data_IF_450709935860
#
_entry.id   IF_450709935860
#
_cell.length_a   1.000
_cell.length_b   1.000
_cell.length_c   1.000
_cell.angle_alpha   90.00
_cell.angle_beta   90.00
_cell.angle_gamma   90.00
#
_symmetry.space_group_name_H-M   'P 1'
#
loop_
_entity.id
_entity.type
_entity.pdbx_description
1 polymer ?
#
# COMPACT_ATOMS: atom_id res chain seq x y z
N UNK A 1 20.78 13.45 29.61
CA UNK A 1 19.86 12.52 30.18
C UNK A 1 18.42 13.50 29.96
N UNK A 2 17.70 13.04 29.67
CA UNK A 2 16.60 13.50 28.84
C UNK A 2 15.19 13.49 30.31
N UNK A 3 15.76 13.30 30.86
CA UNK A 3 14.53 13.12 32.77
C UNK A 3 13.54 12.17 32.01
N UNK A 4 11.97 12.46 32.47
CA UNK A 4 11.09 11.91 31.93
C UNK A 4 11.01 11.07 31.36
N UNK A 5 11.84 11.07 30.16
CA UNK A 5 11.97 10.20 29.01
C UNK A 5 13.14 9.56 28.85
N UNK A 6 14.34 9.13 30.18
CA UNK A 6 15.27 8.77 30.12
C UNK A 6 15.07 7.20 30.06
N UNK A 7 14.02 6.99 30.99
CA UNK A 7 13.61 5.22 30.78
C UNK A 7 13.08 5.03 29.45
N UNK A 8 12.59 5.01 28.64
CA UNK A 8 11.64 5.59 27.73
C UNK A 8 13.11 5.21 26.70
N UNK A 9 14.20 6.41 26.48
CA UNK A 9 15.19 5.95 25.57
C UNK A 9 15.83 5.18 25.78
N UNK A 10 16.14 4.76 27.51
CA UNK A 10 16.77 3.50 27.30
C UNK A 10 16.41 2.37 26.89
N UNK A 11 14.73 1.61 26.81
CA UNK A 11 13.87 1.23 26.40
C UNK A 11 14.23 0.90 24.61
N UNK A 12 14.18 2.49 24.13
CA UNK A 12 13.99 2.21 22.63
C UNK A 12 15.89 2.19 22.13
N UNK A 13 16.57 2.58 22.62
CA UNK A 13 18.47 2.23 22.50
C UNK A 13 18.23 0.61 22.43
N UNK A 14 18.11 -0.10 23.46
CA UNK A 14 18.12 -1.42 23.48
C UNK A 14 17.18 -2.37 22.42
N UNK A 15 15.81 -1.67 22.52
CA UNK A 15 15.11 -2.22 21.25
C UNK A 15 15.73 -2.16 19.84
N UNK A 16 16.23 -0.97 19.58
CA UNK A 16 17.13 -0.78 18.35
C UNK A 16 18.24 -2.08 18.38
N UNK A 17 18.45 -1.97 19.34
CA UNK A 17 20.05 -3.21 19.51
C UNK A 17 19.47 -4.09 19.18
N UNK A 18 18.66 -4.82 19.61
CA UNK A 18 18.17 -6.03 19.93
C UNK A 18 18.02 -6.21 17.78
N UNK A 19 17.17 -5.35 17.20
CA UNK A 19 16.89 -5.29 16.03
C UNK A 19 17.74 -5.29 14.80
N UNK A 20 18.94 -4.64 15.01
CA UNK A 20 19.86 -4.41 14.20
C UNK A 20 20.89 -5.70 15.01
N UNK A 21 21.19 -6.00 15.90
CA UNK A 21 22.00 -6.96 16.17
C UNK A 21 23.21 -6.43 17.01
N UNK A 22 23.23 -5.33 17.05
CA UNK A 22 24.33 -4.65 17.29
C UNK A 22 24.44 -3.84 18.43
N UNK A 23 25.37 -3.54 19.58
CA UNK A 23 25.12 -2.65 20.65
C UNK A 23 26.07 -1.60 20.63
N UNK A 24 25.11 0.11 20.83
CA UNK A 24 26.17 0.96 20.20
C UNK A 24 26.91 1.31 21.68
N UNK A 25 27.86 1.92 21.35
CA UNK A 25 28.46 2.48 22.06
C UNK A 25 28.61 3.27 23.05
N UNK A 26 28.65 3.46 24.67
CA UNK A 26 28.77 4.39 25.66
C UNK A 26 29.66 5.45 25.58
N UNK A 27 29.07 7.01 25.18
CA UNK A 27 30.26 7.75 25.21
C UNK A 27 30.95 8.63 26.80
N UNK A 28 32.13 9.06 26.17
CA UNK A 28 32.93 9.45 27.42
C UNK A 28 33.18 8.12 28.68
N UNK A 29 33.74 7.35 28.17
CA UNK A 29 34.51 6.60 29.13
C UNK A 29 35.81 6.07 29.11
N UNK A 30 36.63 6.98 28.43
CA UNK A 30 37.89 6.10 27.76
C UNK A 30 38.58 6.50 28.94
N UNK A 31 38.09 6.86 30.08
CA UNK A 31 38.51 6.74 31.70
C UNK A 31 37.49 6.06 32.91
N UNK A 32 37.63 5.02 32.91
CA UNK A 32 36.07 4.35 33.85
C UNK A 32 36.54 5.20 35.19
N UNK A 33 35.49 5.22 36.03
CA UNK A 33 35.07 6.03 37.49
C UNK A 33 36.15 4.75 37.83
N UNK A 34 37.09 5.66 38.95
CA UNK A 34 37.75 5.04 40.18
C UNK A 34 36.94 4.84 41.49
N UNK A 35 35.85 5.51 41.90
CA UNK A 35 34.99 4.44 42.51
C UNK A 35 34.18 3.51 42.24
N UNK A 36 34.36 2.51 41.07
CA UNK A 36 33.49 1.76 40.51
C UNK A 36 34.98 0.58 40.74
N UNK A 37 35.21 -0.87 41.24
CA UNK A 37 35.96 -1.62 40.70
C UNK A 37 35.60 -2.71 39.85
N UNK A 38 36.14 -2.22 38.94
CA UNK A 38 35.83 -3.05 37.01
C UNK A 38 37.25 -4.36 37.51
N UNK A 39 37.85 -4.97 38.21
CA UNK A 39 38.81 -5.86 38.60
C UNK A 39 37.80 -7.30 38.48
N UNK A 40 36.79 -7.09 39.16
CA UNK A 40 35.81 -8.60 39.19
C UNK A 40 35.43 -8.71 37.58
N UNK A 41 35.82 -8.62 36.74
CA UNK A 41 35.32 -8.98 35.13
C UNK A 41 34.02 -9.44 34.87
N UNK A 42 32.67 -9.10 35.97
CA UNK A 42 31.69 -9.18 35.78
C UNK A 42 30.66 -8.21 34.84
N UNK A 43 31.39 -6.92 34.86
CA UNK A 43 30.65 -5.96 34.24
C UNK A 43 31.88 -5.15 33.54
N UNK A 44 31.59 -4.99 32.21
CA UNK A 44 32.47 -3.96 31.23
C UNK A 44 31.64 -3.28 30.57
N UNK A 45 32.21 -1.79 30.74
CA UNK A 45 31.48 -0.79 29.55
C UNK A 45 31.61 -1.02 28.41
N UNK A 46 30.72 -0.37 27.23
CA UNK A 46 31.08 -0.76 25.71
C UNK A 46 31.39 0.65 25.75
N UNK A 47 32.71 0.30 25.22
CA UNK A 47 33.77 1.47 24.30
C UNK A 47 33.42 2.01 23.07
N UNK A 48 33.38 0.55 22.42
CA UNK A 48 33.04 0.17 20.99
C UNK A 48 31.89 0.04 21.26
N UNK A 49 31.08 -0.01 19.29
CA UNK A 49 30.29 -0.69 19.11
C UNK A 49 30.77 -2.45 19.07
N UNK A 50 29.66 -2.97 19.67
CA UNK A 50 30.20 -4.37 19.15
C UNK A 50 28.86 -5.12 18.57
N UNK A 51 29.12 -6.02 17.63
CA UNK A 51 28.09 -7.21 16.94
C UNK A 51 27.40 -8.07 18.15
N UNK A 52 26.39 -8.13 18.07
CA UNK A 52 25.49 -8.58 19.27
C UNK A 52 24.79 -10.37 18.30
N UNK A 53 25.96 -11.44 18.14
CA UNK A 53 24.90 -12.39 17.60
C UNK A 53 24.32 -13.38 17.95
N UNK A 54 22.95 -13.32 17.67
CA UNK A 54 22.45 -14.97 18.45
C UNK A 54 23.35 -15.72 18.04
N UNK A 55 23.18 -16.30 19.56
CA UNK A 55 23.54 -17.86 20.07
C UNK A 55 22.92 -19.02 20.35
N UNK A 56 21.79 -19.23 19.52
CA UNK A 56 20.76 -19.56 20.28
C UNK A 56 19.64 -19.97 21.09
N UNK A 57 19.75 -19.02 22.07
CA UNK A 57 19.04 -17.75 23.02
C UNK A 57 18.76 -17.04 22.70
N UNK A 58 17.42 -16.34 22.93
CA UNK A 58 16.96 -15.13 22.57
C UNK A 58 17.66 -14.45 23.08
N UNK A 59 18.32 -13.43 22.61
CA UNK A 59 19.00 -12.16 23.50
C UNK A 59 18.35 -11.27 24.14
N UNK A 60 18.81 -10.99 25.40
CA UNK A 60 17.76 -10.36 26.62
C UNK A 60 18.88 -9.13 27.10
N UNK A 61 18.17 -7.81 27.49
CA UNK A 61 19.18 -6.93 27.46
C UNK A 61 18.29 -6.39 29.14
N UNK A 62 18.70 -5.62 30.05
CA UNK A 62 17.80 -4.54 30.82
C UNK A 62 17.67 -3.02 30.94
N UNK A 63 17.35 -2.56 31.06
CA UNK A 63 16.73 -0.83 31.39
C UNK A 63 16.51 -0.48 32.95
N UNK A 64 17.79 0.16 33.06
CA UNK A 64 17.54 0.31 35.00
C UNK A 64 16.93 2.11 34.87
N UNK A 65 16.17 2.81 35.42
CA UNK A 65 15.77 4.09 35.50
C UNK A 65 15.82 4.91 36.97
N UNK A 66 15.98 5.48 37.41
CA UNK A 66 16.23 5.68 38.99
C UNK A 66 15.93 6.93 38.89
N UNK A 67 14.55 7.39 39.86
CA UNK A 67 13.95 9.06 39.91
C UNK A 67 14.89 9.47 40.97
N UNK A 68 15.07 10.78 40.84
CA UNK A 68 15.53 11.58 42.42
C UNK A 68 14.60 11.49 43.30
N UNK A 69 13.10 11.23 43.04
CA UNK A 69 12.09 11.23 44.52
C UNK A 69 12.66 9.44 45.30
N UNK A 70 13.50 8.63 44.69
CA UNK A 70 14.27 7.54 44.89
C UNK A 70 12.84 6.19 44.26
N UNK A 71 12.05 6.79 43.44
CA UNK A 71 11.46 5.46 42.90
C UNK A 71 12.45 4.88 41.59
N UNK A 72 12.60 3.42 41.57
CA UNK A 72 13.30 2.49 40.70
C UNK A 72 12.38 2.20 39.88
N UNK A 73 12.59 2.04 38.40
CA UNK A 73 12.33 0.86 37.25
C UNK A 73 13.19 0.25 36.89
N UNK A 74 12.61 -1.01 36.92
CA UNK A 74 14.11 -2.16 35.84
C UNK A 74 13.08 -3.04 35.17
N UNK A 75 13.56 -3.00 33.88
CA UNK A 75 12.49 -3.28 32.87
C UNK A 75 13.92 -4.33 32.13
N UNK A 76 13.25 -5.83 32.33
CA UNK A 76 14.29 -6.56 31.24
C UNK A 76 13.50 -6.93 29.74
N UNK A 77 14.23 -6.75 28.98
CA UNK A 77 13.65 -6.99 27.42
C UNK A 77 14.35 -8.10 26.52
N UNK A 78 13.55 -8.87 26.01
CA UNK A 78 13.87 -10.07 24.96
C UNK A 78 13.57 -10.12 23.84
N UNK A 79 14.40 -10.32 22.74
CA UNK A 79 14.60 -10.55 21.59
C UNK A 79 13.14 -11.29 20.87
N UNK A 80 12.29 -10.38 20.14
CA UNK A 80 10.91 -11.02 19.31
C UNK A 80 11.35 -11.96 18.59
N UNK A 81 10.41 -13.18 19.04
CA UNK A 81 10.74 -14.61 18.24
C UNK A 81 10.72 -14.23 16.85
N UNK A 82 11.33 -14.90 16.49
CA UNK A 82 11.28 -15.11 14.48
C UNK A 82 10.07 -15.22 14.32
N UNK A 83 9.79 -14.66 12.96
CA UNK A 83 8.17 -14.71 12.12
C UNK A 83 8.09 -15.72 11.78
N UNK A 84 7.18 -16.49 12.19
CA UNK A 84 6.97 -17.78 11.64
C UNK A 84 7.34 -17.88 9.68
N UNK A 85 7.31 -18.18 9.08
CA UNK A 85 7.72 -18.52 7.55
C UNK A 85 5.90 -17.99 7.31
N UNK A 86 5.56 -17.12 6.69
CA UNK A 86 5.18 -17.05 6.16
C UNK A 86 3.90 -18.28 5.31
N UNK A 87 2.58 -18.28 6.05
CA UNK A 87 2.13 -19.71 5.81
C UNK A 87 1.70 -19.68 4.02
N UNK A 88 1.50 -20.51 3.20
CA UNK A 88 1.39 -20.46 1.76
C UNK A 88 0.60 -20.04 1.92
N UNK A 89 0.40 -18.77 0.97
CA UNK A 89 -0.64 -18.06 0.74
C UNK A 89 -1.75 -18.89 0.11
N UNK A 90 -3.37 -19.47 1.15
CA UNK A 90 -4.42 -19.57 0.56
C UNK A 90 -4.56 -19.21 -1.12
N UNK A 91 -5.31 -19.78 -1.67
CA UNK A 91 -5.38 -19.11 -3.32
C UNK A 91 -6.29 -18.03 -2.83
N UNK A 92 -5.87 -17.00 -2.98
CA UNK A 92 -6.49 -15.71 -3.16
C UNK A 92 -7.95 -16.04 -3.30
N UNK A 93 -9.20 -15.65 -2.99
CA UNK A 93 -10.17 -15.49 -3.86
C UNK A 93 -10.18 -14.50 -5.20
N UNK A 94 -10.00 -15.32 -6.50
CA UNK A 94 -10.34 -14.07 -7.48
C UNK A 94 -10.21 -12.88 -7.60
N UNK A 95 -8.98 -12.20 -7.20
CA UNK A 95 -9.03 -11.19 -6.58
C UNK A 95 -9.19 -10.23 -8.22
N UNK A 96 -10.44 -8.87 -7.95
CA UNK A 96 -10.56 -8.08 -8.60
C UNK A 96 -9.63 -7.37 -10.07
N UNK A 97 -8.13 -7.60 -9.39
CA UNK A 97 -7.30 -7.00 -9.66
C UNK A 97 -7.12 -7.29 -11.06
N UNK A 98 -7.16 -5.81 -11.74
CA UNK A 98 -6.67 -5.19 -12.75
C UNK A 98 -5.61 -5.22 -12.85
N UNK A 99 -5.01 -5.83 -13.96
CA UNK A 99 -2.95 -5.90 -14.27
C UNK A 99 -2.58 -4.84 -14.28
N UNK A 100 -1.69 -3.87 -14.17
CA UNK A 100 -1.04 -3.17 -15.20
C UNK A 100 -1.06 -1.52 -14.42
N UNK A 101 -1.72 -1.57 -13.33
CA UNK A 101 -1.76 0.03 -12.78
C UNK A 101 -1.67 -0.40 -11.23
N UNK A 102 -0.88 -0.17 -10.67
CA UNK A 102 -0.56 0.17 -8.95
C UNK A 102 -0.96 1.18 -8.66
N UNK A 103 -2.11 1.41 -7.80
CA UNK A 103 -2.55 2.87 -6.81
C UNK A 103 -1.66 3.37 -5.60
N UNK A 104 -1.02 4.30 -5.83
CA UNK A 104 -0.37 4.74 -4.23
C UNK A 104 -1.35 5.88 -3.91
N UNK A 105 -2.12 5.65 -2.63
CA UNK A 105 -2.73 6.47 -1.82
C UNK A 105 -2.12 7.18 -0.88
N UNK A 106 -2.27 8.98 -1.05
CA UNK A 106 -1.92 9.58 -0.01
C UNK A 106 -2.66 10.44 0.44
N UNK A 107 -2.63 10.34 2.20
CA UNK A 107 -3.11 11.85 2.60
C UNK A 107 -2.76 12.43 3.51
N UNK A 108 -3.81 13.72 3.94
CA UNK A 108 -2.67 14.57 4.97
C UNK A 108 -4.30 15.29 5.29
N UNK A 109 -4.00 16.70 6.06
CA UNK A 109 -4.76 17.18 7.27
C UNK A 109 -4.85 18.49 5.99
N UNK A 110 -3.44 18.85 5.16
CA UNK A 110 -3.70 19.72 4.69
C UNK A 110 -2.97 19.43 3.40
N UNK A 111 -3.27 20.45 2.35
CA UNK A 111 -2.72 20.50 1.14
C UNK A 111 -1.24 20.27 0.88
N UNK A 112 -0.53 20.76 2.00
CA UNK A 112 1.05 21.26 1.58
C UNK A 112 1.03 19.77 2.27
N UNK A 113 1.21 19.55 3.55
CA UNK A 113 1.15 18.18 4.16
C UNK A 113 1.11 17.07 2.86
N UNK A 114 0.12 17.17 2.19
CA UNK A 114 -0.43 16.08 1.21
C UNK A 114 1.30 16.05 0.22
N UNK A 115 1.61 17.13 -0.21
CA UNK A 115 3.24 17.66 -0.91
C UNK A 115 4.24 17.00 0.05
N UNK A 116 4.25 17.13 1.09
CA UNK A 116 4.93 16.76 1.85
C UNK A 116 5.28 15.25 2.02
N UNK A 117 4.46 14.71 2.03
CA UNK A 117 4.20 13.03 2.09
C UNK A 117 4.36 12.28 0.85
N UNK A 118 4.04 13.24 -0.16
CA UNK A 118 4.43 12.62 -1.97
C UNK A 118 6.48 12.58 -2.05
N UNK A 119 6.98 14.09 -1.19
CA UNK A 119 8.28 14.25 -1.44
C UNK A 119 8.82 12.75 -0.68
N UNK A 120 8.59 12.52 0.89
CA UNK A 120 8.84 11.57 1.64
C UNK A 120 8.96 10.49 1.23
N UNK A 121 7.77 10.13 0.69
CA UNK A 121 7.55 8.69 0.04
C UNK A 121 8.34 8.33 -0.97
N UNK A 122 8.05 9.51 -2.32
CA UNK A 122 9.73 9.55 -3.72
C UNK A 122 11.09 9.13 -3.34
N UNK A 123 11.12 10.04 -1.86
CA UNK A 123 12.52 9.59 -1.10
C UNK A 123 13.02 8.30 -0.91
N UNK A 124 12.01 8.16 0.21
CA UNK A 124 11.66 6.40 0.90
C UNK A 124 11.62 5.08 -0.18
N UNK A 125 11.52 5.40 -1.58
CA UNK A 125 11.49 4.02 -2.44
C UNK A 125 12.54 4.57 -2.72
N UNK A 126 13.01 5.54 -3.21
CA UNK A 126 14.26 6.03 -3.97
C UNK A 126 15.54 5.20 -3.04
N UNK A 127 15.38 5.11 -2.13
CA UNK A 127 16.34 4.81 -0.60
C UNK A 127 15.98 2.96 -0.75
N UNK A 128 15.41 2.16 -1.57
CA UNK A 128 15.07 1.23 -1.17
C UNK A 128 14.40 0.74 -2.70
N UNK A 129 15.17 0.37 -3.54
CA UNK A 129 15.06 0.08 -5.26
C UNK A 129 14.39 -1.69 -4.90
N UNK A 130 14.92 -2.36 -4.38
CA UNK A 130 14.48 -3.71 -4.28
C UNK A 130 13.42 -4.12 -3.30
N UNK A 131 12.30 -3.00 -2.65
CA UNK A 131 10.65 -3.00 -2.13
C UNK A 131 9.85 -3.64 -3.30
N UNK A 132 9.04 -4.45 -2.98
CA UNK A 132 7.68 -4.39 -4.03
C UNK A 132 6.87 -3.23 -3.92
N UNK A 133 6.39 -2.41 -4.87
CA UNK A 133 5.65 -1.15 -5.03
C UNK A 133 4.10 -1.76 -4.53
N UNK A 134 4.02 -2.78 -4.96
CA UNK A 134 2.33 -3.71 -4.34
C UNK A 134 2.41 -3.50 -2.97
N UNK A 135 3.24 -3.99 -2.35
CA UNK A 135 3.61 -4.06 -0.62
C UNK A 135 3.29 -2.09 -0.07
N UNK A 136 3.97 -1.69 -0.95
CA UNK A 136 3.94 -0.01 -0.18
C UNK A 136 2.67 0.41 -0.48
N UNK A 137 1.92 0.11 -2.21
CA UNK A 137 0.86 0.48 -2.39
C UNK A 137 -0.47 -0.12 -0.85
N UNK A 138 -0.17 -1.50 -0.75
CA UNK A 138 -0.63 -1.75 0.33
C UNK A 138 -0.86 -0.97 1.76
N UNK A 139 0.19 -0.81 2.22
CA UNK A 139 1.20 -0.48 3.51
C UNK A 139 0.23 1.01 3.56
N UNK A 140 0.26 1.94 2.25
CA UNK A 140 -0.32 3.13 2.44
C UNK A 140 -1.65 2.92 2.62
N UNK A 141 -2.46 1.88 1.74
CA UNK A 141 -3.95 1.71 2.50
C UNK A 141 -4.04 0.94 4.12
N UNK A 142 -3.62 0.00 4.36
CA UNK A 142 -3.44 -0.52 5.79
C UNK A 142 -3.19 0.18 6.97
N UNK A 143 -2.02 0.70 7.03
CA UNK A 143 -1.13 0.95 7.80
C UNK A 143 -0.94 2.48 8.21
N UNK A 144 -1.81 3.01 7.36
CA UNK A 144 -1.60 4.80 7.45
C UNK A 144 -3.07 5.18 7.75
N UNK A 145 -3.71 6.09 8.12
CA UNK A 145 -5.00 6.75 8.47
C UNK A 145 -5.10 7.46 7.53
N UNK A 146 -6.59 7.83 7.15
CA UNK A 146 -6.77 7.74 5.56
C UNK A 146 -7.35 9.21 6.60
N UNK A 147 -7.10 10.54 5.40
CA UNK A 147 -7.21 12.09 5.79
C UNK A 147 -8.22 12.91 4.28
N UNK A 148 -8.51 13.79 5.10
CA UNK A 148 -9.52 14.31 4.16
C UNK A 148 -8.54 15.14 2.59
N UNK A 149 -7.48 15.58 2.57
CA UNK A 149 -6.89 15.67 1.68
C UNK A 149 -6.20 14.68 1.06
N UNK A 150 -6.64 14.04 -0.15
CA UNK A 150 -5.81 12.93 -0.59
C UNK A 150 -5.37 12.94 -2.33
N UNK A 151 -4.70 12.02 -2.76
CA UNK A 151 -4.23 11.99 -3.94
C UNK A 151 -3.63 10.51 -4.27
N UNK A 152 -3.99 10.18 -5.48
CA UNK A 152 -3.80 8.65 -6.38
C UNK A 152 -2.74 9.12 -7.00
N UNK A 153 -1.78 8.04 -6.45
CA UNK A 153 -0.35 8.28 -8.05
C UNK A 153 -0.92 6.78 -8.70
N UNK A 154 -0.56 6.87 -9.52
CA UNK A 154 -1.71 5.74 -11.13
C UNK A 154 -0.23 5.45 -11.41
N UNK A 155 0.31 3.81 -11.28
CA UNK A 155 1.84 3.68 -12.46
C UNK A 155 2.06 2.24 -12.21
N UNK A 156 2.85 1.64 -13.42
CA UNK A 156 2.77 0.16 -12.71
C UNK A 156 4.14 -0.47 -12.71
N UNK A 157 4.77 0.41 -11.88
CA UNK A 157 6.31 0.66 -11.27
C UNK A 157 6.42 1.30 -10.14
N UNK A 158 7.80 1.27 -9.27
CA UNK A 158 8.11 2.37 -8.17
C UNK A 158 8.57 3.16 -8.81
N UNK A 159 9.23 3.26 -10.05
CA UNK A 159 10.04 4.38 -10.64
C UNK A 159 8.75 5.24 -11.21
N UNK A 160 8.08 4.76 -12.23
CA UNK A 160 6.60 5.53 -12.66
C UNK A 160 6.26 6.34 -11.14
N UNK A 161 5.67 5.54 -9.94
CA UNK A 161 4.83 6.09 -8.71
C UNK A 161 6.12 7.22 -8.10
N UNK A 162 6.95 6.98 -8.34
CA UNK A 162 8.11 7.98 -7.42
C UNK A 162 8.59 9.41 -8.70
N UNK A 163 8.29 9.28 -9.76
CA UNK A 163 8.10 10.53 -10.68
C UNK A 163 6.93 11.00 -10.48
N UNK A 164 5.78 10.22 -10.62
CA UNK A 164 4.54 11.20 -10.39
C UNK A 164 4.19 11.54 -9.00
N UNK A 165 5.16 11.63 -7.75
CA UNK A 165 4.76 11.95 -7.01
C UNK A 165 6.00 13.13 -6.23
N UNK A 166 6.60 12.83 -7.51
CA UNK A 166 7.76 14.32 -7.58
C UNK A 166 7.18 15.66 -8.42
N UNK A 167 6.62 15.30 -9.10
CA UNK A 167 5.64 16.06 -10.48
C UNK A 167 4.67 16.89 -9.50
N UNK A 168 3.71 15.52 -8.78
CA UNK A 168 2.81 16.03 -7.73
C UNK A 168 3.52 17.14 -6.70
N UNK A 169 4.39 16.80 -6.20
CA UNK A 169 5.15 17.43 -4.92
C UNK A 169 5.62 18.85 -5.45
N UNK A 170 5.62 19.02 -6.77
CA UNK A 170 6.63 19.99 -7.50
C UNK A 170 5.63 20.81 -7.99
N UNK A 171 4.24 20.53 -8.18
CA UNK A 171 2.94 21.50 -8.53
C UNK A 171 3.11 21.51 -10.42
N UNK A 172 3.98 20.19 -10.86
CA UNK A 172 3.76 20.40 -12.23
C UNK A 172 2.21 20.19 -12.59
N UNK A 173 1.73 20.69 -13.98
CA UNK A 173 0.13 20.46 -14.53
C UNK A 173 0.08 18.99 -14.78
N UNK A 174 1.24 18.56 -15.31
CA UNK A 174 1.00 17.22 -16.12
C UNK A 174 1.22 16.12 -15.20
N UNK A 175 1.50 16.29 -13.91
CA UNK A 175 1.61 14.91 -13.02
C UNK A 175 0.34 13.82 -12.79
N UNK A 176 0.75 12.66 -13.13
CA UNK A 176 -0.39 11.97 -13.04
C UNK A 176 -0.76 11.48 -12.53
N UNK A 177 -1.26 12.06 -11.48
CA UNK A 177 -1.84 12.09 -9.84
C UNK A 177 -3.17 12.75 -9.68
N UNK A 178 -4.35 12.19 -9.51
CA UNK A 178 -5.56 12.49 -9.11
C UNK A 178 -5.85 12.97 -7.56
N UNK A 179 -5.86 14.07 -7.38
CA UNK A 179 -6.28 14.62 -6.11
C UNK A 179 -6.97 15.45 -6.09
N UNK A 180 -7.37 15.61 -4.88
CA UNK A 180 -8.82 16.34 -4.51
C UNK A 180 -8.76 16.59 -2.65
N UNK A 181 -9.90 16.87 -2.06
CA UNK A 181 -10.85 16.88 -1.06
C UNK A 181 -11.40 15.49 -1.00
N UNK A 182 -11.51 14.94 0.05
CA UNK A 182 -12.68 13.86 -0.07
C UNK A 182 -14.00 14.11 0.71
N UNK A 183 -14.98 14.26 -0.03
CA UNK A 183 -16.26 14.74 0.69
C UNK A 183 -16.91 13.17 0.39
N UNK A 184 -16.96 12.78 1.63
CA UNK A 184 -17.22 10.71 1.28
C UNK A 184 -18.35 11.21 2.18
N UNK A 185 -19.39 11.99 2.62
CA UNK A 185 -20.81 12.13 2.67
C UNK A 185 -21.52 11.81 1.50
N UNK A 186 -22.23 10.82 1.56
CA UNK A 186 -23.15 10.40 0.49
C UNK A 186 -23.90 9.08 0.31
N UNK A 187 -25.00 9.06 -0.75
CA UNK A 187 -25.12 7.90 -1.44
C UNK A 187 -24.34 7.40 -2.91
N UNK A 188 -24.49 6.25 -3.32
CA UNK A 188 -23.66 5.94 -4.48
C UNK A 188 -24.20 6.13 -5.51
N UNK A 189 -24.33 6.61 -6.84
CA UNK A 189 -25.51 6.01 -7.76
C UNK A 189 -24.39 5.61 -9.03
N UNK A 190 -24.93 4.24 -9.74
CA UNK A 190 -24.39 4.79 -10.86
C UNK A 190 -25.20 4.71 -12.01
N UNK A 191 -24.25 5.23 -12.76
CA UNK A 191 -25.10 6.10 -14.48
C UNK A 191 -25.02 4.89 -15.36
N UNK A 192 -25.84 4.45 -15.57
CA UNK A 192 -25.85 3.56 -17.37
C UNK A 192 -26.72 4.38 -18.16
N UNK A 193 -25.48 5.49 -18.66
CA UNK A 193 -25.74 6.07 -19.95
C UNK A 193 -26.28 5.54 -21.83
N UNK A 194 -27.22 5.58 -22.19
CA UNK A 194 -27.74 5.30 -22.97
C UNK A 194 -26.53 5.05 -24.68
N UNK A 195 -26.98 4.96 -25.70
CA UNK A 195 -26.22 4.97 -27.01
C UNK A 195 -25.54 6.46 -27.16
N UNK A 196 -24.50 6.17 -27.21
CA UNK A 196 -23.70 7.49 -27.85
C UNK A 196 -22.29 7.49 -27.21
N UNK A 197 -21.77 6.93 -26.05
CA UNK A 197 -20.45 6.47 -25.71
C UNK A 197 -19.65 5.25 -25.58
N UNK A 198 -20.26 4.66 -26.81
CA UNK A 198 -19.82 3.81 -26.93
C UNK A 198 -18.37 4.08 -27.97
N UNK A 199 -17.37 3.00 -28.07
CA UNK A 199 -16.25 2.99 -29.08
C UNK A 199 -15.10 2.11 -29.26
N UNK A 200 -15.03 2.05 -30.54
CA UNK A 200 -14.35 0.45 -31.15
C UNK A 200 -13.23 0.23 -30.38
N UNK A 201 -12.92 -0.99 -29.85
CA UNK A 201 -12.23 -2.01 -28.76
C UNK A 201 -12.73 -1.46 -27.31
N UNK A 202 -13.76 -0.92 -27.13
CA UNK A 202 -13.77 -0.71 -25.81
C UNK A 202 -14.68 -2.39 -25.23
N UNK A 203 -13.88 -2.48 -23.57
CA UNK A 203 -13.79 -3.71 -23.13
C UNK A 203 -13.23 -4.52 -23.23
N UNK A 204 -11.82 -4.07 -24.46
CA UNK A 204 -11.19 -5.52 -25.11
C UNK A 204 -9.59 -5.28 -23.90
N UNK A 205 -8.99 -4.42 -23.03
CA UNK A 205 -8.63 -4.52 -22.57
C UNK A 205 -8.94 -4.78 -21.21
N UNK A 206 -10.01 -4.67 -20.81
CA UNK A 206 -11.03 -4.81 -19.62
C UNK A 206 -10.68 -6.15 -19.57
N UNK A 207 -11.17 -6.91 -20.87
CA UNK A 207 -10.88 -8.09 -20.46
C UNK A 207 -9.93 -9.34 -20.62
N UNK A 208 -8.73 -8.87 -20.44
CA UNK A 208 -7.47 -9.35 -20.12
C UNK A 208 -6.71 -9.27 -18.93
N UNK A 209 -7.10 -7.79 -18.67
CA UNK A 209 -6.82 -7.60 -17.33
C UNK A 209 -7.29 -7.86 -16.29
N UNK A 210 -8.53 -7.61 -16.16
CA UNK A 210 -9.85 -7.95 -15.02
C UNK A 210 -10.88 -9.58 -15.23
N UNK A 211 -10.20 -10.74 -14.42
CA UNK A 211 -11.01 -11.71 -14.66
C UNK A 211 -12.26 -11.61 -14.07
N UNK A 212 -13.20 -10.62 -12.81
CA UNK A 212 -14.25 -10.43 -13.20
C UNK A 212 -15.26 -9.75 -14.11
N UNK A 213 -14.32 -8.61 -14.80
CA UNK A 213 -14.85 -8.42 -15.56
C UNK A 213 -15.24 -9.41 -17.15
N UNK A 214 -14.05 -10.31 -17.51
CA UNK A 214 -14.31 -11.13 -18.48
C UNK A 214 -15.40 -12.18 -17.82
N UNK A 215 -15.08 -13.23 -17.05
CA UNK A 215 -16.57 -13.41 -16.26
C UNK A 215 -17.80 -13.20 -16.81
N UNK A 216 -17.87 -11.40 -16.08
CA UNK A 216 -19.42 -11.40 -16.51
C UNK A 216 -19.62 -11.19 -18.01
N UNK A 217 -18.70 -10.41 -18.66
CA UNK A 217 -18.93 -10.36 -20.23
C UNK A 217 -19.30 -12.11 -20.64
N UNK A 218 -18.49 -13.21 -20.29
CA UNK A 218 -19.13 -13.98 -20.37
C UNK A 218 -20.31 -14.78 -20.25
N UNK A 219 -20.99 -14.24 -19.34
CA UNK A 219 -22.23 -14.42 -18.90
C UNK A 219 -23.39 -13.52 -19.59
N UNK A 220 -22.80 -12.83 -19.59
CA UNK A 220 -23.49 -11.66 -21.25
C UNK A 220 -23.82 -12.21 -22.16
N UNK A 221 -22.50 -13.01 -22.60
CA UNK A 221 -22.72 -13.30 -23.80
C UNK A 221 -23.28 -14.70 -23.93
N UNK A 222 -23.11 -15.72 -22.89
CA UNK A 222 -24.39 -16.45 -22.93
C UNK A 222 -25.69 -16.36 -22.55
N UNK A 223 -26.25 -15.44 -22.41
CA UNK A 223 -27.43 -14.74 -22.24
C UNK A 223 -28.29 -14.14 -23.72
N UNK A 224 -27.20 -13.44 -24.48
CA UNK A 224 -27.26 -12.83 -25.95
C UNK A 224 -27.20 -14.29 -27.02
N UNK A 225 -26.61 -15.42 -26.37
CA UNK A 225 -26.30 -15.91 -27.92
C UNK A 225 -27.92 -16.62 -28.42
N UNK A 226 -29.05 -16.94 -28.30
CA UNK A 226 -30.52 -17.03 -28.52
C UNK A 226 -31.03 -15.70 -29.27
N UNK A 227 -30.36 -14.77 -29.20
CA UNK A 227 -31.32 -13.07 -29.86
C UNK A 227 -29.75 -12.71 -30.50
N UNK A 228 -29.09 -13.53 -31.14
CA UNK A 228 -27.79 -12.42 -31.93
C UNK A 228 -27.57 -13.52 -32.56
N UNK A 229 -26.66 -13.42 -34.40
CA UNK A 229 -26.05 -14.17 -35.18
C UNK A 229 -24.80 -14.17 -34.93
N UNK A 230 -23.90 -12.91 -34.12
CA UNK A 230 -22.39 -12.60 -33.91
C UNK A 230 -22.01 -12.86 -32.15
N UNK A 231 -20.85 -13.23 -32.05
CA UNK A 231 -20.13 -12.91 -30.78
C UNK A 231 -19.71 -12.36 -29.81
N UNK A 232 -20.32 -11.71 -28.85
CA UNK A 232 -19.95 -10.66 -27.90
C UNK A 232 -18.44 -10.18 -27.90
N UNK A 233 -17.92 -11.38 -27.75
CA UNK A 233 -16.67 -11.43 -27.14
C UNK A 233 -15.35 -11.16 -28.44
N UNK A 234 -16.15 -11.71 -30.26
CA UNK A 234 -15.69 -11.38 -31.06
C UNK A 234 -15.43 -10.15 -31.56
N UNK A 235 -16.43 -8.95 -31.36
CA UNK A 235 -16.98 -7.88 -31.51
C UNK A 235 -15.86 -7.11 -30.38
N UNK A 236 -16.12 -6.87 -29.39
CA UNK A 236 -15.46 -6.70 -28.35
C UNK A 236 -13.51 -6.76 -28.75
N UNK A 237 -13.06 -7.34 -29.47
CA UNK A 237 -11.85 -8.12 -29.79
C UNK A 237 -11.86 -7.54 -31.36
N UNK A 238 -12.59 -6.75 -31.81
CA UNK A 238 -12.21 -6.49 -33.79
C UNK A 238 -12.10 -7.71 -34.27
N UNK A 239 -12.60 -8.70 -33.72
CA UNK A 239 -12.16 -9.73 -34.93
C UNK A 239 -12.38 -9.93 -36.18
N UNK A 240 -11.59 -10.25 -36.96
CA UNK A 240 -12.37 -10.14 -38.59
C UNK A 240 -12.93 -11.12 -38.63
N UNK A 241 -14.61 -10.57 -39.27
CA UNK A 241 -15.65 -10.63 -39.43
C UNK A 241 -16.93 -10.71 -38.60
N UNK A 242 -16.38 -10.12 -36.98
CA UNK A 242 -17.21 -9.40 -36.24
C UNK A 242 -18.37 -8.60 -36.60
N UNK A 243 -19.54 -7.96 -36.58
CA UNK A 243 -19.89 -6.99 -36.89
C UNK A 243 -19.60 -5.63 -36.26
N UNK A 244 -19.41 -4.31 -36.69
CA UNK A 244 -18.89 -3.37 -36.24
C UNK A 244 -20.90 -2.58 -35.17
N UNK A 245 -19.85 -1.52 -34.67
CA UNK A 245 -20.71 -0.51 -33.46
C UNK A 245 -21.57 0.38 -34.31
N UNK A 246 -21.50 0.05 -35.60
CA UNK A 246 -22.42 1.10 -36.29
C UNK A 246 -24.25 0.93 -36.56
N UNK A 247 -24.12 -0.80 -36.27
CA UNK A 247 -25.47 -1.48 -36.10
C UNK A 247 -26.11 -1.20 -34.95
N UNK A 248 -27.53 -1.02 -34.90
CA UNK A 248 -28.22 -0.44 -33.59
C UNK A 248 -28.29 -2.00 -32.76
N UNK A 249 -28.61 -2.91 -33.47
CA UNK A 249 -28.61 -4.49 -33.01
C UNK A 249 -27.42 -4.69 -32.68
N UNK A 250 -26.32 -4.06 -32.81
CA UNK A 250 -25.22 -4.78 -32.27
C UNK A 250 -24.66 -3.84 -31.13
N UNK A 251 -24.64 -2.71 -31.22
CA UNK A 251 -24.03 -1.42 -30.47
C UNK A 251 -25.12 -1.53 -28.99
N UNK A 252 -26.35 -2.06 -28.86
CA UNK A 252 -26.85 -1.54 -28.01
C UNK A 252 -26.44 -2.89 -26.80
N UNK A 253 -26.77 -4.17 -27.27
CA UNK A 253 -26.07 -5.46 -26.29
C UNK A 253 -25.26 -5.52 -26.18
N UNK A 254 -23.64 -4.70 -26.97
CA UNK A 254 -22.79 -4.59 -26.57
C UNK A 254 -22.57 -3.55 -25.47
N UNK A 255 -22.97 -2.53 -25.53
CA UNK A 255 -22.94 -1.70 -24.82
C UNK A 255 -23.59 -1.43 -23.43
N UNK A 256 -24.73 -2.61 -23.67
CA UNK A 256 -25.29 -2.79 -21.88
C UNK A 256 -23.95 -4.04 -21.46
N UNK A 257 -23.90 -4.82 -21.92
CA UNK A 257 -22.95 -6.16 -21.62
C UNK A 257 -21.58 -5.10 -20.91
N UNK A 258 -20.63 -4.22 -21.24
CA UNK A 258 -19.70 -3.81 -21.32
C UNK A 258 -20.15 -2.86 -19.44
N UNK A 259 -21.44 -2.34 -19.75
CA UNK A 259 -21.83 -1.37 -18.41
C UNK A 259 -21.59 -2.19 -17.13
N UNK A 260 -22.79 -2.96 -17.49
CA UNK A 260 -23.10 -4.44 -16.41
C UNK A 260 -21.76 -4.92 -15.74
N UNK A 261 -20.72 -5.11 -16.75
CA UNK A 261 -19.53 -5.73 -16.43
C UNK A 261 -18.57 -4.38 -15.48
N UNK A 262 -18.80 -3.67 -16.05
CA UNK A 262 -18.11 -2.57 -15.48
C UNK A 262 -18.39 -2.17 -14.14
N UNK A 263 -20.03 -2.50 -13.92
CA UNK A 263 -20.38 -2.27 -12.64
C UNK A 263 -20.25 -3.65 -11.69
N UNK A 264 -20.08 -4.47 -12.19
CA UNK A 264 -19.78 -6.18 -11.08
C UNK A 264 -18.23 -5.56 -10.94
N UNK A 265 -17.37 -5.04 -11.60
CA UNK A 265 -15.70 -4.81 -11.54
C UNK A 265 -15.86 -3.51 -9.67
N UNK A 266 -16.82 -2.72 -9.88
CA UNK A 266 -16.67 -1.82 -8.83
C UNK A 266 -17.26 -2.67 -7.62
N UNK A 267 -18.36 -3.35 -7.93
CA UNK A 267 -19.11 -4.01 -6.84
C UNK A 267 -17.66 -4.83 -6.13
N UNK A 268 -17.13 -5.56 -6.96
CA UNK A 268 -16.00 -6.60 -6.37
C UNK A 268 -15.07 -5.82 -5.49
N UNK A 269 -14.54 -4.27 -5.99
CA UNK A 269 -13.81 -3.38 -5.15
C UNK A 269 -14.35 -2.81 -4.12
N UNK A 270 -16.22 -3.08 -4.02
CA UNK A 270 -16.89 -2.61 -2.70
C UNK A 270 -17.24 -1.89 -2.85
N UNK A 271 -17.55 -1.34 -3.77
CA UNK A 271 -17.90 0.06 -4.43
C UNK A 271 -19.83 -0.29 -4.84
N UNK A 272 -20.53 0.17 -3.93
CA UNK A 272 -22.06 -0.74 -4.04
C UNK A 272 -22.99 1.12 -4.67
N UNK A 273 -23.98 0.34 -5.36
CA UNK A 273 -24.32 1.61 -5.50
C UNK A 273 -26.04 1.73 -4.72
N UNK A 274 -26.34 2.78 -3.80
CA UNK A 274 -27.44 3.02 -2.98
C UNK A 274 -28.58 2.98 -4.21
N UNK A 275 -28.60 3.82 -5.52
CA UNK A 275 -29.27 3.79 -6.60
C UNK A 275 -28.62 3.67 -7.98
N UNK A 276 -29.70 3.17 -8.83
CA UNK A 276 -29.11 3.31 -10.48
C UNK A 276 -29.73 3.55 -11.21
N UNK A 277 -29.39 5.07 -12.25
CA UNK A 277 -29.93 5.42 -13.10
C UNK A 277 -29.70 5.06 -14.23
N UNK A 278 -30.69 5.24 -15.68
CA UNK A 278 -30.21 4.41 -17.42
C UNK A 278 -31.35 5.37 -18.06
#
# INVERSE_FOLDING_TARGET
HAQSAAGVAGVMKMVLALRHGVLPPTLHVDTPSRHVDWSSGVLRLLDEERQWPANGRPRRCAVSSFGISGTNAHTVLEEAPDAPPAAPEAPLPTTPCVSGALPWVLSARARAALRDQATALAAHVAARPGDDPADTGHALVTTRSLLDHRAVALGADAGELAVALRAFAGQEPTAPVVHGEADVDGRTVFVFPGQGTQWDGMGARPLDLSPVFAERIAACALALEPFVDWSLTAVLRQEPGAPGLDRVDVVQPVTWAVMVSLATVWEAYGVRADAVFG
#
